data_IF_925572227040
#
_entry.id   IF_925572227040
#
_cell.length_a   1.000
_cell.length_b   1.000
_cell.length_c   1.000
_cell.angle_alpha   90.00
_cell.angle_beta   90.00
_cell.angle_gamma   90.00
#
_symmetry.space_group_name_H-M   'P 1'
#
loop_
_entity.id
_entity.type
_entity.pdbx_description
1 polymer ?
#
# COMPACT_ATOMS: atom_id res chain seq x y z
N UNK A 1 16.48 -10.59 22.19
CA UNK A 1 15.41 -11.47 21.79
C UNK A 1 14.79 -11.08 20.55
N UNK A 2 14.48 -12.48 20.43
CA UNK A 2 13.81 -12.38 18.41
C UNK A 2 13.22 -11.42 17.88
N UNK A 3 13.73 -10.33 16.63
CA UNK A 3 12.34 -9.87 16.25
C UNK A 3 11.42 -10.29 15.81
N UNK A 4 10.44 -9.98 16.02
CA UNK A 4 9.45 -10.07 15.65
C UNK A 4 8.44 -9.72 14.33
N UNK A 5 8.64 -10.14 13.66
CA UNK A 5 7.98 -9.86 12.10
C UNK A 5 6.94 -10.51 11.74
N UNK A 6 5.91 -9.49 11.45
CA UNK A 6 4.72 -10.18 11.06
C UNK A 6 4.42 -9.46 9.63
N UNK A 7 3.73 -9.93 8.47
CA UNK A 7 3.26 -10.05 7.63
C UNK A 7 1.81 -10.69 7.83
N UNK A 8 1.13 -9.40 7.64
CA UNK A 8 0.20 -9.23 7.34
C UNK A 8 -0.88 -9.27 5.98
N UNK A 9 -2.07 -10.34 5.57
CA UNK A 9 -2.69 -10.23 4.09
C UNK A 9 -3.85 -9.16 4.21
N UNK A 10 -3.93 -8.05 3.74
CA UNK A 10 -4.88 -6.93 3.84
C UNK A 10 -6.40 -7.12 3.07
N UNK A 11 -5.71 -7.67 2.20
CA UNK A 11 -7.08 -8.08 1.34
C UNK A 11 -6.63 -8.87 0.43
N UNK A 12 -7.49 -9.95 -0.59
CA UNK A 12 -7.49 -10.29 -1.14
C UNK A 12 -8.50 -10.53 -2.72
N UNK A 13 -9.10 -9.32 -2.86
CA UNK A 13 -9.53 -9.47 -4.26
C UNK A 13 -8.60 -8.75 -5.06
N UNK A 14 -9.32 -8.88 -6.85
CA UNK A 14 -8.72 -8.23 -8.05
C UNK A 14 -8.49 -6.74 -7.77
N UNK A 15 -7.82 -6.03 -8.85
CA UNK A 15 -7.75 -4.68 -8.71
C UNK A 15 -9.31 -4.14 -8.63
N UNK A 16 -10.12 -4.48 -9.25
CA UNK A 16 -11.30 -4.14 -9.06
C UNK A 16 -12.28 -3.97 -8.37
N UNK A 17 -12.05 -4.41 -6.95
CA UNK A 17 -12.68 -5.29 -6.22
C UNK A 17 -14.05 -6.66 -5.97
N UNK A 18 -14.14 -6.79 -5.45
CA UNK A 18 -14.92 -8.06 -5.08
C UNK A 18 -16.48 -7.43 -4.39
N UNK A 19 -17.64 -6.77 -4.50
CA UNK A 19 -18.10 -7.20 -5.82
C UNK A 19 -17.40 -6.09 -6.72
N UNK A 20 -17.18 -6.48 -8.10
CA UNK A 20 -16.94 -5.18 -9.20
C UNK A 20 -17.81 -4.37 -8.82
N UNK A 21 -17.88 -2.88 -9.31
CA UNK A 21 -18.54 -1.73 -9.57
C UNK A 21 -19.28 -2.27 -10.98
N UNK A 22 -20.47 -2.35 -11.23
CA UNK A 22 -21.35 -2.29 -12.25
C UNK A 22 -21.00 -4.04 -12.97
N UNK A 23 -20.56 -4.97 -12.45
CA UNK A 23 -20.65 -6.17 -12.40
C UNK A 23 -21.78 -7.16 -11.73
N UNK A 24 -22.51 -8.07 -13.10
CA UNK A 24 -23.67 -9.09 -12.70
C UNK A 24 -23.06 -10.34 -13.12
N UNK A 25 -21.90 -10.52 -12.87
CA UNK A 25 -21.58 -12.28 -13.11
C UNK A 25 -21.92 -13.38 -11.46
N UNK A 26 -22.52 -14.14 -11.68
CA UNK A 26 -22.74 -14.86 -10.45
C UNK A 26 -21.63 -14.79 -8.61
N UNK A 27 -20.28 -14.30 -9.31
CA UNK A 27 -19.62 -13.81 -8.31
C UNK A 27 -19.97 -12.65 -7.45
N UNK A 28 -20.06 -11.59 -8.42
CA UNK A 28 -19.75 -10.72 -7.66
C UNK A 28 -21.37 -10.38 -7.15
N UNK A 29 -22.82 -10.75 -7.68
CA UNK A 29 -24.10 -11.11 -7.54
C UNK A 29 -24.30 -11.82 -5.91
N UNK A 30 -23.32 -12.91 -5.81
CA UNK A 30 -23.25 -14.16 -4.50
C UNK A 30 -22.67 -13.20 -3.70
N UNK A 31 -21.36 -12.53 -4.01
CA UNK A 31 -20.90 -11.75 -2.37
C UNK A 31 -21.72 -10.56 -2.16
N UNK A 32 -22.24 -9.58 -3.04
CA UNK A 32 -23.44 -8.72 -3.14
C UNK A 32 -25.08 -9.62 -1.93
N UNK A 33 -25.20 -10.27 -2.55
CA UNK A 33 -25.94 -11.51 -1.34
C UNK A 33 -26.14 -12.13 -0.30
N UNK A 34 -24.61 -12.37 0.05
CA UNK A 34 -23.79 -12.40 1.10
C UNK A 34 -23.16 -11.58 1.78
N UNK A 35 -23.67 -10.19 1.78
CA UNK A 35 -22.76 -9.09 1.92
C UNK A 35 -21.11 -8.86 2.09
N UNK A 36 -20.18 -9.87 1.59
CA UNK A 36 -18.80 -9.84 1.32
C UNK A 36 -18.27 -9.08 0.36
N UNK A 37 -17.60 -8.09 1.18
CA UNK A 37 -16.47 -6.88 0.09
C UNK A 37 -15.22 -7.08 0.60
N UNK A 38 -14.13 -8.57 0.34
CA UNK A 38 -12.91 -8.94 0.75
C UNK A 38 -12.42 -7.29 -0.26
N UNK A 39 -11.38 -6.87 0.49
CA UNK A 39 -10.47 -5.47 0.28
C UNK A 39 -9.67 -6.22 -0.99
N UNK A 40 -8.71 -5.13 -1.20
CA UNK A 40 -8.12 -5.59 -2.69
C UNK A 40 -7.07 -5.61 -2.47
N UNK A 41 -6.52 -6.72 -3.09
CA UNK A 41 -4.75 -7.15 -2.35
C UNK A 41 -3.94 -6.35 -1.99
N UNK A 42 -3.56 -6.42 -0.90
CA UNK A 42 -2.54 -5.49 -0.36
C UNK A 42 -1.80 -6.50 1.00
N UNK A 43 -0.47 -6.22 1.29
CA UNK A 43 -0.13 -6.68 2.25
C UNK A 43 0.44 -5.59 3.02
N UNK A 44 0.62 -5.74 4.74
CA UNK A 44 1.19 -5.28 5.93
C UNK A 44 2.18 -5.96 6.32
N UNK A 45 3.19 -5.28 6.36
CA UNK A 45 4.74 -5.62 7.26
C UNK A 45 4.79 -4.86 8.68
N UNK A 46 4.91 -5.48 9.65
CA UNK A 46 5.21 -4.66 10.63
C UNK A 46 6.20 -5.48 11.46
N UNK A 47 7.46 -4.74 12.00
CA UNK A 47 8.03 -4.97 12.91
C UNK A 47 7.76 -4.78 14.47
N UNK A 48 8.11 -5.31 15.06
CA UNK A 48 7.26 -5.12 16.52
C UNK A 48 8.91 -4.86 17.64
N UNK A 49 9.34 -4.97 16.67
CA UNK A 49 10.76 -4.33 17.41
C UNK A 49 11.35 -3.19 17.17
N UNK A 50 10.94 -2.38 15.73
CA UNK A 50 11.36 -1.31 15.52
C UNK A 50 9.72 -0.01 15.66
N UNK A 51 9.09 -0.72 16.28
CA UNK A 51 7.75 -0.32 16.16
C UNK A 51 7.38 0.17 15.05
N UNK A 52 7.17 -0.42 14.07
CA UNK A 52 7.04 0.38 13.18
C UNK A 52 6.31 -0.94 11.98
N UNK A 53 5.66 -0.02 10.79
CA UNK A 53 5.43 -1.00 9.59
C UNK A 53 4.77 -0.52 8.32
N UNK A 54 4.80 -1.04 7.39
CA UNK A 54 5.16 -0.52 5.80
C UNK A 54 3.98 -1.37 5.00
N UNK A 55 3.28 -0.60 4.20
CA UNK A 55 2.33 -1.63 3.38
C UNK A 55 2.83 -2.15 1.79
N UNK A 56 2.44 -3.00 1.22
CA UNK A 56 2.63 -3.28 -0.17
C UNK A 56 1.53 -3.07 -0.88
N UNK A 57 1.60 -2.04 -1.92
CA UNK A 57 0.38 -1.06 -2.66
C UNK A 57 -0.66 -0.59 -1.89
N UNK A 58 -1.06 1.09 -2.50
CA UNK A 58 -1.87 1.30 -1.84
C UNK A 58 -3.73 1.13 -2.69
N UNK A 59 -3.97 0.07 -2.07
CA UNK A 59 -5.35 0.32 -2.64
C UNK A 59 -6.60 1.38 -3.09
N UNK A 60 -7.62 0.51 -3.41
CA UNK A 60 -8.90 1.84 -3.01
C UNK A 60 -9.18 1.79 -1.70
N UNK A 61 -8.96 0.52 -1.11
CA UNK A 61 -9.46 0.47 0.10
C UNK A 61 -8.05 0.28 1.15
N UNK A 62 -7.42 1.81 0.70
CA UNK A 62 -6.11 2.26 1.87
C UNK A 62 -6.73 2.64 3.32
N UNK A 63 -7.44 3.08 3.62
CA UNK A 63 -8.07 3.69 4.81
C UNK A 63 -8.39 2.32 5.71
N UNK A 64 -9.45 1.44 4.79
CA UNK A 64 -9.41 0.40 5.93
C UNK A 64 -7.92 -0.67 5.84
N UNK A 65 -7.87 -0.46 5.08
CA UNK A 65 -6.02 -1.20 5.23
C UNK A 65 -5.31 -0.74 6.34
N UNK A 66 -5.32 0.20 6.05
CA UNK A 66 -4.35 0.88 7.15
C UNK A 66 -4.99 1.11 8.62
N UNK A 67 -5.92 1.00 8.82
CA UNK A 67 -6.71 0.64 9.91
C UNK A 67 -6.20 -0.65 10.62
N UNK A 68 -6.72 -1.61 9.72
CA UNK A 68 -6.24 -3.21 10.39
C UNK A 68 -5.02 -3.19 10.69
N UNK A 69 -3.58 -2.19 10.46
CA UNK A 69 -1.92 -2.35 10.81
C UNK A 69 -2.42 -1.59 12.32
N UNK A 70 -2.78 -0.26 11.83
CA UNK A 70 -3.16 0.43 13.22
C UNK A 70 -3.58 -0.71 14.23
N UNK A 71 -4.79 -1.35 14.35
CA UNK A 71 -5.36 -2.63 15.42
C UNK A 71 -4.44 -3.62 15.95
N UNK A 72 -2.94 -4.03 14.63
CA UNK A 72 -2.40 -4.84 14.64
C UNK A 72 -1.24 -4.80 15.45
N UNK A 73 -0.42 -3.30 15.49
CA UNK A 73 0.46 -2.77 15.87
C UNK A 73 -0.27 -1.12 16.38
N UNK A 74 -0.41 -1.45 17.69
CA UNK A 74 -0.76 -0.07 18.52
C UNK A 74 0.23 0.73 18.21
N UNK A 75 0.96 1.74 18.02
CA UNK A 75 1.31 3.00 18.33
C UNK A 75 2.58 2.17 17.82
N UNK A 76 2.33 2.27 16.65
CA UNK A 76 3.58 1.96 15.48
C UNK A 76 3.66 2.83 14.73
N UNK A 77 4.36 3.54 13.70
CA UNK A 77 4.87 4.20 12.79
C UNK A 77 4.61 3.24 11.83
N UNK A 78 3.67 4.51 10.53
CA UNK A 78 3.44 3.79 9.49
C UNK A 78 4.80 4.89 8.64
N UNK A 79 5.67 3.63 8.61
CA UNK A 79 7.04 3.98 7.95
C UNK A 79 7.27 3.89 6.09
N UNK A 80 6.43 3.81 5.82
CA UNK A 80 6.45 3.43 3.97
C UNK A 80 5.48 2.93 3.22
N UNK A 81 5.64 2.64 1.70
CA UNK A 81 4.94 2.00 1.45
C UNK A 81 5.69 1.39 -0.42
N UNK A 82 5.68 0.23 -0.55
CA UNK A 82 6.34 -0.34 -1.67
C UNK A 82 5.06 0.01 -2.93
N UNK A 83 5.32 -0.15 -4.29
CA UNK A 83 4.16 0.01 -4.95
C UNK A 83 5.03 -1.16 -6.28
N UNK A 84 3.82 -1.78 -6.37
CA UNK A 84 4.11 -2.95 -7.33
C UNK A 84 4.34 -2.64 -8.53
N UNK A 85 3.48 -2.02 -9.19
CA UNK A 85 2.82 -1.54 -10.55
C UNK A 85 1.84 -0.55 -10.38
N UNK A 86 1.53 -0.01 -11.79
CA UNK A 86 0.63 0.62 -12.26
C UNK A 86 -0.92 0.63 -12.60
N UNK A 87 -0.81 -0.27 -12.03
CA UNK A 87 -2.99 -0.37 -12.23
C UNK A 87 -3.31 0.05 -10.83
N UNK A 88 -4.64 0.41 -11.35
CA UNK A 88 -5.56 1.39 -10.61
C UNK A 88 -5.62 0.90 -9.11
N UNK A 89 -5.89 -0.38 -9.30
CA UNK A 89 -6.12 -1.26 -7.64
C UNK A 89 -4.86 -1.34 -6.47
N UNK A 90 -3.31 -0.57 -7.31
CA UNK A 90 -2.73 -1.01 -6.58
C UNK A 90 -1.69 0.62 -5.94
N UNK A 91 -2.08 1.44 -6.57
CA UNK A 91 -1.51 2.96 -6.20
C UNK A 91 -2.66 4.08 -6.29
N UNK A 92 -4.01 4.24 -6.38
CA UNK A 92 -5.18 5.18 -6.19
C UNK A 92 -4.85 5.28 -5.07
N UNK A 93 -4.87 4.42 -4.01
CA UNK A 93 -4.78 4.80 -2.42
C UNK A 93 -3.54 5.89 -1.78
N UNK A 94 -2.93 6.22 -2.71
CA UNK A 94 -1.99 7.01 -2.04
C UNK A 94 -2.86 8.23 -2.26
N UNK A 95 -3.48 8.76 -2.71
CA UNK A 95 -4.57 9.83 -2.65
C UNK A 95 -5.00 10.40 -0.98
N UNK A 96 -4.96 9.52 -0.67
CA UNK A 96 -5.38 9.12 1.44
C UNK A 96 -4.32 10.10 2.05
N UNK A 97 -2.70 10.17 1.64
CA UNK A 97 -1.64 10.39 1.82
C UNK A 97 -1.78 11.98 1.81
N UNK A 98 -2.54 12.51 1.13
CA UNK A 98 -2.25 14.24 1.11
C UNK A 98 -3.22 14.98 1.74
N UNK A 99 -2.99 16.28 1.68
CA UNK A 99 -3.23 17.52 2.54
C UNK A 99 -4.82 17.09 3.20
N UNK A 100 -5.55 16.82 1.67
CA UNK A 100 -7.32 16.80 2.31
C UNK A 100 -7.52 15.66 2.91
N UNK A 101 -6.86 14.39 3.67
CA UNK A 101 -7.08 13.20 4.17
C UNK A 101 -6.10 13.28 5.40
N UNK A 102 -4.81 12.70 4.93
CA UNK A 102 -4.04 12.51 6.24
C UNK A 102 -3.15 13.45 6.32
N UNK A 103 -2.82 14.31 5.65
CA UNK A 103 -1.72 15.59 5.55
C UNK A 103 -0.43 14.85 6.15
N UNK A 104 0.02 13.53 5.59
CA UNK A 104 1.23 13.09 6.52
C UNK A 104 2.37 13.37 5.62
N UNK A 105 3.62 13.52 5.58
CA UNK A 105 4.77 13.97 5.48
C UNK A 105 5.84 13.18 5.49
N UNK A 106 6.79 13.27 4.61
CA UNK A 106 7.89 12.08 4.37
C UNK A 106 7.74 10.99 4.42
N UNK A 107 6.36 10.30 4.21
CA UNK A 107 6.30 8.81 3.88
C UNK A 107 7.23 8.06 2.82
N UNK A 108 8.14 7.40 2.79
CA UNK A 108 8.85 6.57 2.10
C UNK A 108 8.28 5.90 0.78
N UNK A 109 8.42 6.08 -0.63
CA UNK A 109 7.74 5.15 -1.03
C UNK A 109 8.52 4.33 -2.57
N UNK A 110 8.97 3.11 -1.84
CA UNK A 110 9.55 2.57 -3.15
C UNK A 110 8.72 2.07 -3.77
N UNK A 111 9.43 2.19 -5.26
CA UNK A 111 8.56 1.88 -6.48
C UNK A 111 10.03 2.22 -7.58
N UNK A 112 9.65 1.51 -8.82
CA UNK A 112 10.36 1.71 -10.12
C UNK A 112 10.45 3.57 -10.50
N UNK A 113 11.65 3.43 -11.31
CA UNK A 113 11.66 4.68 -12.06
C UNK A 113 10.38 5.05 -12.92
N UNK A 114 9.87 4.25 -13.72
CA UNK A 114 8.87 4.23 -14.12
C UNK A 114 7.77 4.62 -13.48
N UNK A 115 7.54 3.92 -12.48
CA UNK A 115 6.43 4.46 -11.38
C UNK A 115 6.76 5.64 -10.62
N UNK A 116 7.86 6.01 -10.50
CA UNK A 116 7.77 7.81 -10.13
C UNK A 116 7.66 8.46 -11.36
N UNK A 117 8.26 7.99 -12.60
CA UNK A 117 7.88 9.70 -13.53
C UNK A 117 6.32 9.72 -13.94
N UNK A 118 5.47 8.37 -13.82
CA UNK A 118 4.49 8.31 -13.80
C UNK A 118 3.41 9.05 -12.79
N UNK A 119 4.29 8.96 -11.95
CA UNK A 119 3.58 9.33 -10.35
C UNK A 119 3.91 11.28 -10.63
N UNK A 120 4.63 11.39 -10.83
CA UNK A 120 5.04 12.80 -11.11
C UNK A 120 4.73 13.74 -12.47
N UNK A 121 4.27 13.20 -13.53
CA UNK A 121 3.21 13.52 -14.59
C UNK A 121 2.15 13.52 -14.27
N UNK A 122 1.44 12.93 -13.28
CA UNK A 122 0.08 12.85 -13.07
C UNK A 122 -0.50 13.74 -11.93
N UNK A 123 -1.11 14.48 -12.12
CA UNK A 123 -2.45 15.19 -11.14
C UNK A 123 -3.07 14.21 -10.65
N UNK A 124 -3.77 13.54 -9.14
CA UNK A 124 -3.36 14.10 -8.04
C UNK A 124 -1.70 14.08 -7.36
N UNK A 125 -1.42 13.05 -7.68
CA UNK A 125 -0.33 12.22 -7.48
C UNK A 125 1.08 12.72 -7.41
N UNK A 126 1.51 13.86 -8.46
CA UNK A 126 2.57 14.88 -8.38
C UNK A 126 2.25 15.77 -7.21
N UNK A 127 1.23 16.41 -7.12
CA UNK A 127 1.10 16.88 -5.61
C UNK A 127 1.61 16.42 -4.64
N UNK A 128 1.30 15.21 -4.25
CA UNK A 128 1.82 14.28 -3.02
C UNK A 128 3.35 14.61 -3.05
N UNK A 129 4.53 14.58 -4.06
CA UNK A 129 5.44 14.37 -4.00
C UNK A 129 5.87 16.16 -3.70
N UNK A 130 5.00 16.93 -4.35
CA UNK A 130 5.34 18.44 -4.58
C UNK A 130 5.45 18.77 -2.78
N UNK A 131 4.18 18.58 -2.48
CA UNK A 131 4.08 19.11 -1.11
C UNK A 131 4.57 18.03 0.21
N UNK A 132 5.87 17.19 -0.35
CA UNK A 132 6.16 16.22 0.50
C UNK A 132 5.72 15.44 1.41
N UNK A 133 4.50 14.88 1.11
CA UNK A 133 3.79 13.39 1.67
C UNK A 133 4.34 12.33 1.24
N UNK A 134 4.78 12.24 0.25
CA UNK A 134 5.54 11.27 -0.06
C UNK A 134 7.33 11.43 -0.55
N UNK A 135 7.99 10.43 -0.36
CA UNK A 135 9.54 10.80 -0.85
C UNK A 135 9.86 9.23 -1.94
N UNK A 136 9.85 9.15 -3.12
CA UNK A 136 9.89 8.02 -3.78
C UNK A 136 11.38 7.98 -2.86
N UNK A 137 11.56 6.55 -3.34
CA UNK A 137 13.10 5.89 -3.21
C UNK A 137 12.83 4.84 -4.68
N UNK A 138 13.81 4.98 -5.40
CA UNK A 138 13.83 3.79 -6.91
C UNK A 138 14.47 2.64 -6.37
N UNK A 139 13.63 1.32 -6.70
CA UNK A 139 13.86 0.13 -6.44
C UNK A 139 14.41 -0.47 -7.89
N UNK A 140 15.47 -1.20 -8.17
CA UNK A 140 15.92 -1.82 -9.26
C UNK A 140 15.82 -3.47 -8.89
N UNK A 141 15.74 -4.08 -10.24
CA UNK A 141 15.49 -5.33 -10.50
C UNK A 141 16.63 -6.33 -9.92
N UNK A 142 16.30 -7.51 -8.89
CA UNK A 142 17.05 -8.18 -8.70
C UNK A 142 18.36 -7.02 -7.35
N UNK A 143 18.02 -5.85 -7.11
CA UNK A 143 18.63 -5.65 -6.09
C UNK A 143 18.01 -5.12 -4.67
N UNK A 144 18.55 -5.62 -3.82
CA UNK A 144 18.01 -5.94 -2.10
C UNK A 144 17.98 -4.25 -1.66
N UNK A 145 16.71 -4.02 -1.05
CA UNK A 145 16.67 -2.62 0.22
C UNK A 145 16.12 -3.48 1.32
N UNK A 146 16.16 -2.14 2.40
CA UNK A 146 15.96 -2.68 3.57
C UNK A 146 14.74 -1.42 4.05
N UNK A 147 14.30 -2.43 5.06
CA UNK A 147 12.81 -1.63 5.59
C UNK A 147 12.99 -1.75 6.73
N UNK A 148 14.04 -1.93 7.15
CA UNK A 148 14.62 -2.04 9.07
C UNK A 148 15.77 -2.94 9.00
N UNK A 149 16.56 -2.96 9.97
CA UNK A 149 18.05 -3.74 10.06
C UNK A 149 17.24 -5.63 10.15
N UNK A 150 15.83 -5.74 9.89
CA UNK A 150 15.59 -6.99 9.96
C UNK A 150 14.72 -7.65 8.74
N UNK A 151 14.62 -6.44 8.26
CA UNK A 151 13.99 -6.86 6.73
C UNK A 151 14.09 -5.99 5.71
N UNK A 152 14.49 -7.45 4.74
CA UNK A 152 14.91 -6.95 3.26
C UNK A 152 13.90 -7.41 2.15
N UNK A 153 13.80 -6.63 1.51
CA UNK A 153 13.02 -6.90 0.36
C UNK A 153 13.77 -7.26 -1.10
N UNK A 154 13.40 -7.88 -1.83
CA UNK A 154 14.43 -8.02 -2.80
C UNK A 154 13.25 -8.20 -4.19
N UNK A 155 13.35 -6.86 -5.31
CA UNK A 155 12.44 -6.94 -5.84
C UNK A 155 12.66 -7.48 -7.29
N UNK A 156 11.60 -8.10 -8.13
CA UNK A 156 11.91 -8.95 -9.45
C UNK A 156 11.12 -8.14 -10.67
N UNK A 157 11.45 -8.19 -11.28
CA UNK A 157 10.74 -7.54 -12.46
C UNK A 157 10.47 -7.97 -13.43
#
# INVERSE_FOLDING_TARGET
MASTIQVVLLGVAQDAGLPQAGCDCVNCVAARAAGRNPCVVSLGIIDHTQQAFWMVDATPDFPQQLQMLRERAPGATFAGLILTHAHMGHYTGLIHLGREAMDIRDITLWCSSKMTAFLRANAPWAGLLNDGNVTPREIMDKEPFSLSEGISVLPYQ
#
